data_IF_994831009012
#
_entry.id   IF_994831009012
#
_cell.length_a   1.000
_cell.length_b   1.000
_cell.length_c   1.000
_cell.angle_alpha   90.00
_cell.angle_beta   90.00
_cell.angle_gamma   90.00
#
_symmetry.space_group_name_H-M   'P 1'
#
loop_
_entity.id
_entity.type
_entity.pdbx_description
1 polymer ?
#
# COMPACT_ATOMS: atom_id res chain seq x y z
N UNK A 1 9.97 -30.22 11.18
CA UNK A 1 8.66 -29.65 10.70
C UNK A 1 7.96 -28.87 11.92
N UNK A 2 8.36 -27.61 12.58
CA UNK A 2 7.62 -26.91 13.05
C UNK A 2 6.91 -26.27 12.13
N UNK A 3 5.03 -27.03 12.58
CA UNK A 3 4.11 -26.50 12.46
C UNK A 3 4.07 -25.02 12.59
N UNK A 4 4.03 -24.42 11.70
CA UNK A 4 3.66 -22.55 12.26
C UNK A 4 2.46 -22.71 11.85
N UNK A 5 1.97 -22.91 13.34
CA UNK A 5 0.11 -22.55 13.34
C UNK A 5 -0.34 -21.17 13.19
N UNK A 6 -0.43 -21.44 11.69
CA UNK A 6 -1.19 -19.82 10.94
C UNK A 6 -2.66 -19.49 12.01
N UNK A 7 -2.07 -18.43 12.01
CA UNK A 7 -3.38 -17.00 12.78
C UNK A 7 -4.33 -17.49 11.70
N UNK A 8 -5.28 -17.93 12.77
CA UNK A 8 -6.56 -17.94 11.48
C UNK A 8 -7.58 -16.97 11.07
N UNK A 9 -7.22 -16.31 10.12
CA UNK A 9 -7.62 -15.00 9.75
C UNK A 9 -9.38 -14.71 9.77
N UNK A 10 -9.34 -13.85 10.50
CA UNK A 10 -10.92 -13.29 10.72
C UNK A 10 -11.84 -12.55 9.45
N UNK A 11 -11.76 -12.31 8.43
CA UNK A 11 -11.78 -11.95 7.11
C UNK A 11 -11.89 -12.71 5.85
N UNK A 12 -10.91 -13.08 5.69
CA UNK A 12 -10.78 -14.10 4.58
C UNK A 12 -11.72 -15.42 5.11
N UNK A 13 -11.75 -16.01 3.88
CA UNK A 13 -13.03 -16.57 3.73
C UNK A 13 -12.04 -17.84 3.20
N UNK A 14 -10.45 -17.89 2.30
CA UNK A 14 -10.22 -18.49 2.26
C UNK A 14 -8.73 -18.28 2.61
N UNK A 15 -8.35 -18.87 3.87
CA UNK A 15 -7.27 -18.01 4.67
C UNK A 15 -5.88 -18.63 4.57
N UNK A 16 -5.74 -19.70 3.53
CA UNK A 16 -5.02 -20.25 3.26
C UNK A 16 -4.23 -20.11 1.36
N UNK A 17 -5.12 -19.57 1.02
CA UNK A 17 -4.96 -19.13 -0.48
C UNK A 17 -4.67 -17.66 -0.88
N UNK A 18 -3.46 -17.23 -1.02
CA UNK A 18 -2.64 -16.00 -1.74
C UNK A 18 -3.04 -15.99 -3.15
N UNK A 19 -3.65 -14.59 -3.07
CA UNK A 19 -3.84 -14.08 -4.61
C UNK A 19 -2.62 -13.13 -4.75
N UNK A 20 -1.31 -13.10 -5.62
CA UNK A 20 -0.32 -12.27 -6.14
C UNK A 20 -0.71 -11.57 -7.37
N UNK A 21 -0.20 -10.41 -7.50
CA UNK A 21 -0.41 -9.51 -8.43
C UNK A 21 0.63 -8.33 -8.67
N UNK A 22 1.63 -9.35 -9.48
CA UNK A 22 2.64 -8.49 -9.97
C UNK A 22 2.72 -7.01 -11.45
N UNK A 23 3.39 -5.94 -10.58
CA UNK A 23 3.27 -4.89 -11.34
C UNK A 23 4.13 -4.38 -11.35
N UNK A 24 4.79 -3.54 -13.16
CA UNK A 24 5.92 -2.90 -12.84
C UNK A 24 4.93 -1.58 -13.46
N UNK A 25 5.21 -0.52 -12.93
CA UNK A 25 5.18 0.94 -13.54
C UNK A 25 5.50 1.74 -12.13
N UNK A 26 6.20 2.49 -13.45
CA UNK A 26 7.32 3.46 -12.63
C UNK A 26 7.79 4.68 -13.33
N UNK A 27 7.65 5.98 -13.06
CA UNK A 27 7.45 7.31 -13.17
C UNK A 27 9.65 7.58 -13.83
N UNK A 28 10.26 6.50 -13.20
CA UNK A 28 11.77 6.85 -13.07
C UNK A 28 12.25 5.22 -13.78
N UNK A 29 12.93 5.11 -14.49
CA UNK A 29 14.00 3.89 -14.67
C UNK A 29 14.87 3.73 -13.16
N UNK A 30 14.93 2.01 -13.62
CA UNK A 30 15.82 1.65 -12.41
C UNK A 30 14.78 1.44 -10.47
N UNK A 31 13.26 1.00 -10.95
CA UNK A 31 12.48 0.57 -9.77
C UNK A 31 11.77 -0.72 -10.75
N UNK A 32 12.29 -0.85 -11.89
CA UNK A 32 10.66 -1.61 -12.87
C UNK A 32 11.00 -2.88 -12.47
N UNK A 33 12.38 -3.41 -12.03
CA UNK A 33 13.11 -4.78 -12.10
C UNK A 33 12.17 -5.67 -10.96
N UNK A 34 12.39 -4.68 -9.76
CA UNK A 34 11.53 -4.71 -8.27
C UNK A 34 10.81 -6.32 -8.36
N UNK A 35 9.60 -6.01 -9.20
CA UNK A 35 8.72 -7.48 -9.04
C UNK A 35 9.39 -8.39 -9.62
N UNK A 36 9.94 -8.48 -10.83
CA UNK A 36 10.66 -9.57 -11.39
C UNK A 36 12.18 -9.89 -10.49
N UNK A 37 12.66 -9.38 -9.60
CA UNK A 37 13.58 -9.41 -9.07
C UNK A 37 13.24 -10.47 -7.66
N UNK A 38 12.52 -9.92 -7.20
CA UNK A 38 11.57 -10.94 -6.32
C UNK A 38 10.77 -12.18 -6.44
N UNK A 39 10.24 -12.32 -7.63
CA UNK A 39 9.72 -13.53 -8.00
C UNK A 39 11.55 -14.18 -8.66
N UNK A 40 12.09 -14.11 -9.16
CA UNK A 40 13.52 -14.69 -9.37
C UNK A 40 13.98 -14.84 -7.95
N UNK A 41 13.89 -14.60 -7.28
CA UNK A 41 14.96 -14.64 -5.46
C UNK A 41 14.30 -15.43 -5.15
N UNK A 42 12.82 -16.00 -5.59
CA UNK A 42 12.15 -17.39 -4.99
C UNK A 42 11.02 -16.93 -3.93
N UNK A 43 10.35 -15.83 -4.21
CA UNK A 43 9.65 -15.42 -3.38
C UNK A 43 8.08 -16.25 -3.20
N UNK A 44 8.23 -16.96 -4.64
CA UNK A 44 7.01 -18.19 -4.93
C UNK A 44 7.53 -19.32 -4.35
N UNK A 45 8.59 -19.28 -4.29
CA UNK A 45 9.24 -20.91 -3.43
C UNK A 45 9.21 -20.43 -1.64
N UNK A 46 9.40 -19.40 -1.25
CA UNK A 46 9.05 -18.81 0.08
C UNK A 46 7.83 -19.35 0.70
N UNK A 47 7.06 -18.45 -0.55
CA UNK A 47 5.22 -18.25 0.34
C UNK A 47 4.46 -20.29 -0.08
N UNK A 48 4.74 -20.67 -0.69
CA UNK A 48 4.61 -21.63 -1.14
C UNK A 48 5.06 -23.01 -0.13
N UNK A 49 6.99 -23.09 -0.15
CA UNK A 49 6.90 -24.49 0.30
C UNK A 49 7.69 -23.76 1.70
N UNK A 50 7.33 -22.72 2.23
CA UNK A 50 7.85 -22.21 3.99
C UNK A 50 6.86 -21.52 4.48
N UNK A 51 5.91 -21.13 3.88
CA UNK A 51 4.46 -20.10 4.31
C UNK A 51 3.42 -21.55 4.26
N UNK A 52 3.20 -22.66 3.28
CA UNK A 52 1.98 -23.46 3.13
C UNK A 52 0.93 -22.24 2.33
N UNK A 53 0.94 -21.65 1.67
CA UNK A 53 -0.12 -20.53 0.58
C UNK A 53 -0.06 -21.57 -0.29
N UNK A 54 -1.21 -21.76 -0.47
CA UNK A 54 -2.15 -22.13 -2.09
C UNK A 54 -1.93 -20.49 -3.03
N UNK A 55 -0.81 -20.53 -3.68
CA UNK A 55 -0.45 -19.26 -4.43
C UNK A 55 -1.40 -19.25 -5.77
N UNK A 56 -2.32 -18.09 -5.73
CA UNK A 56 -3.23 -17.85 -7.20
C UNK A 56 -2.29 -16.72 -7.81
N UNK A 57 -1.65 -17.26 -8.88
CA UNK A 57 -1.37 -15.69 -10.12
C UNK A 57 -1.66 -16.32 -11.22
N UNK A 58 -1.47 -15.11 -12.40
CA UNK A 58 -1.59 -15.56 -13.81
C UNK A 58 -0.30 -15.64 -14.43
N UNK A 59 1.07 -15.79 -13.65
CA UNK A 59 2.06 -15.93 -14.15
C UNK A 59 2.92 -14.99 -14.49
N UNK A 60 2.07 -13.73 -15.00
CA UNK A 60 2.79 -12.01 -15.53
C UNK A 60 3.02 -10.94 -14.71
N UNK A 61 4.21 -10.50 -14.36
CA UNK A 61 5.03 -9.42 -14.55
C UNK A 61 3.72 -8.17 -15.69
N UNK A 62 2.71 -7.08 -14.95
CA UNK A 62 1.71 -6.20 -15.76
C UNK A 62 2.40 -5.54 -15.99
N UNK A 63 2.55 -4.59 -17.03
CA UNK A 63 3.38 -2.99 -17.17
C UNK A 63 1.76 -2.58 -17.84
N UNK A 64 0.87 -2.83 -18.42
CA UNK A 64 -0.35 -2.53 -18.95
C UNK A 64 -0.26 -1.51 -20.22
N UNK A 65 0.95 -1.77 -20.34
CA UNK A 65 1.23 -0.95 -21.73
C UNK A 65 0.10 -0.75 -22.93
N UNK A 66 -1.04 -1.86 -22.90
CA UNK A 66 -2.16 -2.34 -23.31
C UNK A 66 -3.30 -0.82 -23.52
N UNK A 67 -3.14 -0.21 -22.28
CA UNK A 67 -4.50 0.89 -21.42
C UNK A 67 -3.68 2.27 -21.30
N UNK A 68 -2.28 2.06 -21.28
CA UNK A 68 -1.52 3.63 -21.17
C UNK A 68 -1.70 4.35 -22.37
N UNK A 69 -1.82 5.07 -22.02
CA UNK A 69 -2.12 6.50 -23.17
C UNK A 69 -0.59 6.87 -24.33
N UNK A 70 -0.82 7.60 -25.64
CA UNK A 70 0.42 8.25 -26.28
C UNK A 70 0.63 8.88 -24.64
N UNK A 71 1.84 9.60 -24.72
CA UNK A 71 2.68 10.44 -23.65
C UNK A 71 1.93 11.90 -24.15
N UNK A 72 1.78 12.44 -25.61
CA UNK A 72 1.16 13.21 -26.20
C UNK A 72 -0.12 13.61 -25.56
N UNK A 73 -0.67 12.21 -25.32
CA UNK A 73 -2.34 12.27 -25.69
C UNK A 73 -2.42 12.25 -23.50
N UNK A 74 -0.98 12.95 -22.97
CA UNK A 74 -1.56 12.66 -21.77
C UNK A 74 -0.84 13.82 -20.64
N UNK A 75 -1.63 15.25 -21.44
CA UNK A 75 -0.97 16.33 -21.14
C UNK A 75 -0.96 16.83 -19.04
N UNK A 76 0.00 17.18 -18.97
CA UNK A 76 -0.15 17.91 -17.69
C UNK A 76 -1.72 17.83 -16.66
N UNK A 77 -2.36 17.99 -16.23
CA UNK A 77 -3.77 18.26 -15.89
C UNK A 77 -3.88 18.26 -13.88
N UNK A 78 -4.59 19.79 -13.76
CA UNK A 78 -3.88 20.24 -12.52
C UNK A 78 -3.22 20.25 -12.00
N UNK A 79 -1.63 20.27 -12.00
CA UNK A 79 -0.76 19.99 -11.31
C UNK A 79 -0.47 18.83 -11.56
N UNK A 80 -0.73 17.78 -11.33
CA UNK A 80 -0.65 16.34 -12.03
C UNK A 80 0.26 16.30 -13.41
N UNK A 81 1.48 15.35 -13.02
CA UNK A 81 2.40 14.73 -14.44
C UNK A 81 1.52 13.90 -15.05
N UNK A 82 0.78 14.23 -16.42
CA UNK A 82 0.77 12.70 -17.30
C UNK A 82 -0.38 11.97 -16.35
N UNK A 83 -1.52 12.52 -16.04
CA UNK A 83 -2.43 11.89 -14.77
C UNK A 83 -3.32 10.48 -15.28
N UNK A 84 -3.33 10.36 -16.90
CA UNK A 84 -4.09 10.06 -17.68
C UNK A 84 -3.19 8.37 -17.21
N UNK A 85 -2.21 8.03 -17.48
CA UNK A 85 -1.20 6.96 -17.43
C UNK A 85 -1.51 6.33 -16.22
N UNK A 86 -1.48 6.93 -15.24
CA UNK A 86 -1.41 6.47 -13.87
C UNK A 86 -2.74 5.80 -13.16
N UNK A 87 -3.89 6.89 -13.88
CA UNK A 87 -5.06 6.56 -13.61
C UNK A 87 -5.49 5.53 -14.17
N UNK A 88 -4.88 5.19 -15.65
CA UNK A 88 -5.50 3.82 -16.39
C UNK A 88 -4.61 2.56 -15.62
N UNK A 89 -3.20 2.51 -15.30
CA UNK A 89 -3.06 1.64 -14.72
C UNK A 89 -3.41 1.14 -13.64
N UNK A 90 -3.90 2.85 -12.19
CA UNK A 90 -4.42 2.43 -11.42
C UNK A 90 -5.34 1.65 -10.88
N UNK A 91 -6.65 1.59 -12.11
CA UNK A 91 -8.03 1.50 -12.89
C UNK A 91 -7.60 -0.25 -12.73
N UNK A 92 -6.51 -0.37 -13.66
CA UNK A 92 -6.42 -2.55 -14.26
C UNK A 92 -5.72 -2.60 -13.23
N UNK A 93 -4.90 -2.32 -12.11
CA UNK A 93 -4.39 -3.25 -10.99
C UNK A 93 -5.58 -2.92 -9.91
N UNK A 94 -6.68 -2.37 -9.62
CA UNK A 94 -7.47 -1.99 -9.14
C UNK A 94 -8.61 -3.50 -9.45
N UNK A 95 -9.00 -3.37 -10.63
CA UNK A 95 -9.80 -4.60 -11.39
C UNK A 95 -8.95 -5.91 -10.80
N UNK A 96 -7.77 -5.90 -10.87
CA UNK A 96 -7.30 -7.06 -10.85
C UNK A 96 -7.16 -7.90 -9.27
N UNK A 97 -6.82 -6.98 -8.25
CA UNK A 97 -7.01 -6.99 -7.00
C UNK A 97 -8.76 -7.24 -6.08
N UNK A 98 -9.20 -6.49 -7.00
CA UNK A 98 -10.51 -6.43 -6.80
C UNK A 98 -10.81 -8.11 -6.99
N UNK A 99 -10.60 -8.77 -8.36
CA UNK A 99 -11.17 -10.16 -8.47
C UNK A 99 -10.30 -11.08 -8.08
N UNK A 100 -9.19 -10.81 -7.29
CA UNK A 100 -8.22 -12.03 -6.02
C UNK A 100 -9.30 -11.70 -5.14
N UNK A 101 -9.97 -10.26 -4.31
CA UNK A 101 -9.88 -10.00 -2.97
C UNK A 101 -11.67 -10.61 -2.62
N UNK A 102 -11.91 -10.63 -3.78
CA UNK A 102 -13.68 -10.58 -3.73
C UNK A 102 -14.11 -12.91 -3.52
N UNK A 103 -12.97 -13.28 -3.72
CA UNK A 103 -13.40 -14.41 -3.71
C UNK A 103 -12.73 -15.07 -2.32
N UNK A 104 -12.65 -14.50 -1.69
CA UNK A 104 -12.53 -14.94 -0.13
C UNK A 104 -10.63 -14.99 0.43
N UNK A 105 -9.95 -14.70 -0.27
CA UNK A 105 -8.15 -14.88 -0.49
C UNK A 105 -7.25 -13.55 0.22
N UNK A 106 -6.30 -13.73 0.70
CA UNK A 106 -5.62 -12.39 0.87
C UNK A 106 -4.85 -12.15 -0.70
N UNK A 107 -4.50 -10.86 -0.31
CA UNK A 107 -4.11 -10.26 -1.92
C UNK A 107 -2.68 -9.70 -1.44
N UNK A 108 -1.17 -9.87 -2.01
CA UNK A 108 -0.06 -9.45 -1.77
C UNK A 108 -0.33 -8.63 -3.33
N UNK A 109 0.00 -7.55 -3.53
CA UNK A 109 0.66 -6.67 -4.52
C UNK A 109 2.37 -6.50 -4.65
N UNK A 110 2.83 -6.34 -5.34
CA UNK A 110 3.99 -6.25 -5.58
C UNK A 110 4.27 -5.29 -7.02
N UNK A 111 4.95 -3.92 -6.28
CA UNK A 111 4.78 -3.31 -7.23
C UNK A 111 5.70 -2.29 -7.58
N UNK A 112 5.67 -1.47 -8.45
CA UNK A 112 6.90 -0.14 -8.85
C UNK A 112 6.23 1.17 -7.84
N UNK A 113 6.07 2.34 -8.70
CA UNK A 113 6.43 3.35 -7.91
C UNK A 113 4.64 3.31 -7.25
N UNK A 114 4.69 4.20 -5.45
CA UNK A 114 3.62 4.28 -5.28
C UNK A 114 2.06 5.03 -5.71
N UNK A 115 2.15 5.39 -6.76
CA UNK A 115 0.31 5.67 -7.27
C UNK A 115 0.11 4.61 -7.69
N UNK A 116 0.20 3.62 -8.10
CA UNK A 116 -0.45 2.15 -7.89
C UNK A 116 -1.17 1.72 -6.70
N UNK A 117 -0.93 2.38 -5.58
CA UNK A 117 -1.71 2.04 -4.33
C UNK A 117 -3.34 2.25 -4.30
N UNK A 118 -2.82 3.36 -5.81
CA UNK A 118 -4.88 4.21 -5.50
C UNK A 118 -5.09 2.96 -5.77
N UNK A 119 -4.72 1.63 -7.02
CA UNK A 119 -5.63 0.79 -7.79
C UNK A 119 -5.55 -0.25 -6.49
N UNK A 120 -4.78 -0.82 -5.85
CA UNK A 120 -4.68 -1.63 -4.89
C UNK A 120 -5.78 -1.52 -3.54
N UNK A 121 -5.41 -0.30 -3.08
CA UNK A 121 -6.82 0.10 -2.28
C UNK A 121 -8.05 -0.07 -2.65
N UNK A 122 -8.12 0.77 -3.73
CA UNK A 122 -9.90 0.54 -4.03
C UNK A 122 -10.02 -0.69 -4.08
N UNK A 123 -9.20 -1.63 -5.18
CA UNK A 123 -9.88 -3.01 -5.20
C UNK A 123 -10.08 -3.21 -4.07
N UNK A 124 -8.91 -3.65 -3.34
CA UNK A 124 -9.60 -4.40 -1.85
C UNK A 124 -10.67 -3.74 -1.02
N UNK A 125 -10.95 -2.15 -0.42
CA UNK A 125 -12.19 -1.11 0.11
C UNK A 125 -12.79 -2.14 -0.83
N UNK A 126 -13.03 -2.00 -2.45
CA UNK A 126 -14.47 -2.47 -2.83
C UNK A 126 -15.24 -4.04 -2.52
N UNK A 127 -13.93 -4.30 -2.81
CA UNK A 127 -14.24 -6.25 -2.81
C UNK A 127 -14.40 -6.67 -1.04
N UNK A 128 -13.90 -5.93 0.10
CA UNK A 128 -14.58 -5.93 1.12
C UNK A 128 -15.66 -5.38 1.34
N UNK A 129 -16.13 -4.07 1.07
CA UNK A 129 -17.15 -3.33 1.18
C UNK A 129 -18.31 -4.77 1.02
N UNK A 130 -18.58 -5.10 -0.58
CA UNK A 130 -19.14 -6.44 -0.74
C UNK A 130 -19.34 -7.32 0.05
N UNK A 131 -18.10 -7.92 0.04
CA UNK A 131 -18.45 -9.34 0.64
C UNK A 131 -18.94 -9.19 2.64
N UNK A 132 -18.53 -7.99 2.85
CA UNK A 132 -18.53 -7.64 4.31
C UNK A 132 -19.93 -6.88 4.94
N UNK A 133 -19.69 -5.64 4.02
CA UNK A 133 -20.42 -4.63 4.89
C UNK A 133 -19.47 -3.86 5.05
N UNK A 134 -18.25 -3.79 4.92
CA UNK A 134 -17.12 -3.56 6.28
C UNK A 134 -16.22 -2.26 5.47
N UNK A 135 -16.05 -1.28 5.87
CA UNK A 135 -14.91 -0.74 5.32
C UNK A 135 -13.83 -1.19 6.10
N UNK A 136 -12.12 -1.02 4.68
CA UNK A 136 -11.04 -1.41 5.59
C UNK A 136 -10.74 -0.55 6.17
N UNK A 137 -9.30 -0.47 6.96
CA UNK A 137 -8.65 0.39 7.26
C UNK A 137 -7.03 0.15 6.48
N UNK A 138 -6.80 1.70 6.46
CA UNK A 138 -5.37 1.68 6.35
C UNK A 138 -4.29 1.84 6.91
N UNK A 139 -3.30 0.81 6.56
CA UNK A 139 -2.14 1.42 7.98
C UNK A 139 -0.61 1.44 6.18
N UNK A 140 -0.14 2.68 6.45
CA UNK A 140 0.48 3.41 5.59
C UNK A 140 2.25 3.06 6.59
N UNK A 141 2.88 2.27 5.88
CA UNK A 141 4.18 2.25 6.04
C UNK A 141 5.21 3.09 5.20
N UNK A 142 5.81 4.28 5.24
CA UNK A 142 6.28 5.31 4.74
C UNK A 142 7.14 6.12 5.41
N UNK A 143 8.25 6.39 4.59
CA UNK A 143 9.04 7.97 5.27
C UNK A 143 8.27 9.06 4.92
N UNK A 144 7.19 8.98 3.45
CA UNK A 144 6.83 10.13 3.21
C UNK A 144 5.04 9.88 3.73
N UNK A 145 3.89 11.29 3.42
CA UNK A 145 2.97 10.62 3.59
C UNK A 145 1.17 10.72 2.74
N UNK A 146 2.45 10.60 1.26
CA UNK A 146 1.94 11.00 0.29
C UNK A 146 0.08 10.94 -0.36
N UNK A 147 -0.14 12.02 0.65
CA UNK A 147 -1.65 12.47 1.05
C UNK A 147 -1.48 14.27 0.11
N UNK A 148 -0.20 14.65 -0.75
CA UNK A 148 -0.59 16.15 -1.81
C UNK A 148 -1.94 15.52 -2.30
N UNK A 149 -2.43 16.86 -2.13
CA UNK A 149 -3.83 16.96 -3.72
C UNK A 149 -3.17 17.71 -4.88
N UNK A 150 -3.66 17.31 -5.59
CA UNK A 150 -2.98 18.08 -6.71
C UNK A 150 -2.41 19.37 -7.07
N UNK A 151 -3.36 20.47 -6.17
CA UNK A 151 -2.99 21.86 -6.30
C UNK A 151 -1.90 21.93 -5.24
N UNK A 152 -1.78 21.20 -4.32
CA UNK A 152 -0.74 21.39 -3.24
C UNK A 152 0.79 20.50 -3.32
N UNK A 153 0.83 19.88 -4.20
CA UNK A 153 2.27 19.14 -4.83
C UNK A 153 3.27 20.21 -5.33
N UNK A 154 4.24 20.62 -4.81
CA UNK A 154 5.16 21.32 -5.58
C UNK A 154 5.97 20.56 -7.06
N UNK A 155 5.96 19.25 -7.02
CA UNK A 155 6.30 18.75 -7.67
C UNK A 155 5.65 17.74 -9.26
N UNK A 156 4.66 18.03 -8.69
CA UNK A 156 3.48 16.97 -9.69
C UNK A 156 3.06 16.11 -9.51
N UNK A 157 4.25 15.25 -9.21
CA UNK A 157 4.10 13.68 -9.50
C UNK A 157 3.19 12.87 -8.26
N UNK A 158 2.62 12.09 -8.96
CA UNK A 158 1.22 11.24 -8.14
C UNK A 158 1.28 10.43 -7.62
N UNK A 159 2.79 10.22 -7.19
CA UNK A 159 2.88 9.04 -6.69
C UNK A 159 3.35 9.52 -5.35
N UNK A 160 3.34 10.99 -4.98
CA UNK A 160 2.96 11.68 -3.40
C UNK A 160 1.57 12.42 -3.63
N UNK A 161 0.54 11.82 -4.12
CA UNK A 161 -0.69 12.04 -4.19
C UNK A 161 -1.72 10.76 -3.68
N UNK A 162 -1.91 9.30 -3.52
CA UNK A 162 -2.22 8.16 -3.88
C UNK A 162 -3.48 8.14 -2.50
N UNK A 163 -2.98 8.91 -1.38
CA UNK A 163 -3.65 9.28 0.09
C UNK A 163 -5.16 9.80 0.04
N UNK A 164 -4.60 11.35 -1.14
CA UNK A 164 -5.94 11.87 -1.32
C UNK A 164 -6.29 11.79 -1.85
N UNK A 165 -6.13 10.90 -2.83
CA UNK A 165 -7.13 10.30 -4.13
C UNK A 165 -8.22 9.04 -3.20
N UNK A 166 -7.61 8.46 -2.65
CA UNK A 166 -7.84 7.37 -1.66
C UNK A 166 -9.08 7.63 -0.21
N UNK A 167 -8.59 8.50 0.08
CA UNK A 167 -9.90 9.13 0.64
C UNK A 167 -10.73 10.30 0.85
N UNK A 168 -10.27 10.69 -0.65
CA UNK A 168 -11.65 11.99 -1.50
C UNK A 168 -11.26 13.41 -1.34
N UNK A 169 -10.00 13.43 -0.12
CA UNK A 169 -9.04 14.76 -0.39
C UNK A 169 -9.18 15.37 -1.94
N UNK A 170 -8.81 14.88 -2.62
CA UNK A 170 -8.49 15.02 -3.81
C UNK A 170 -9.94 14.69 -4.84
N UNK A 171 -10.47 14.94 -5.70
CA UNK A 171 -10.94 14.07 -6.70
C UNK A 171 -11.06 14.53 -8.13
N UNK A 172 -11.69 14.19 -9.08
CA UNK A 172 -11.79 14.55 -10.00
C UNK A 172 -13.22 13.90 -11.02
N UNK A 173 -13.87 14.89 -11.81
CA UNK A 173 -15.07 14.24 -12.76
C UNK A 173 -14.62 13.46 -13.43
N UNK A 174 -13.49 13.97 -14.43
CA UNK A 174 -13.55 12.91 -15.74
C UNK A 174 -12.35 10.99 -15.24
N UNK A 175 -13.77 10.02 -15.83
CA UNK A 175 -13.11 9.09 -15.60
C UNK A 175 -11.78 8.87 -16.01
N UNK A 176 -11.42 8.91 -16.94
CA UNK A 176 -10.12 9.03 -17.40
C UNK A 176 -8.61 9.78 -16.26
N UNK A 177 -9.26 10.53 -14.98
CA UNK A 177 -8.59 10.97 -14.67
C UNK A 177 -8.73 10.87 -12.95
N UNK A 178 -8.73 9.44 -12.63
CA UNK A 178 -9.35 8.99 -11.32
C UNK A 178 -10.90 9.67 -11.24
N UNK A 179 -11.73 10.26 -12.13
CA UNK A 179 -12.69 9.84 -11.36
C UNK A 179 -13.28 8.74 -11.57
N UNK A 180 -13.18 7.89 -11.73
CA UNK A 180 -13.17 6.36 -11.72
C UNK A 180 -13.93 5.92 -10.18
N UNK A 181 -13.10 6.63 -9.95
CA UNK A 181 -12.55 5.77 -8.30
C UNK A 181 -14.36 6.79 -7.30
N UNK A 182 -14.98 5.39 -6.95
CA UNK A 182 -16.15 5.68 -6.01
C UNK A 182 -15.92 5.59 -4.50
N UNK A 183 -17.05 5.85 -3.80
CA UNK A 183 -16.90 5.82 -2.55
C UNK A 183 -16.99 4.32 -1.60
N UNK A 184 -17.31 3.24 -2.11
CA UNK A 184 -17.08 2.04 -1.98
C UNK A 184 -15.43 1.82 -2.54
N UNK A 185 -14.50 2.27 -3.28
CA UNK A 185 -13.57 2.35 -3.31
C UNK A 185 -12.58 2.89 -1.97
N UNK A 186 -13.28 3.89 -1.60
CA UNK A 186 -12.41 4.60 -1.03
C UNK A 186 -12.38 4.47 0.89
N UNK A 187 -10.88 5.23 1.71
CA UNK A 187 -10.71 4.61 3.13
C UNK A 187 -11.34 5.87 3.37
N UNK A 188 -11.89 6.02 4.82
CA UNK A 188 -11.96 6.72 5.87
C UNK A 188 -10.60 7.52 6.51
N UNK A 189 -10.48 8.87 6.47
CA UNK A 189 -9.61 9.60 7.11
C UNK A 189 -9.00 8.80 8.66
N UNK A 190 -10.31 8.29 9.49
CA UNK A 190 -10.19 7.72 10.55
C UNK A 190 -9.98 6.42 11.05
N UNK A 191 -9.52 6.00 9.69
CA UNK A 191 -9.35 4.39 9.50
C UNK A 191 -7.24 4.28 8.99
N UNK A 192 -7.32 5.76 8.51
CA UNK A 192 -5.69 5.60 8.07
C UNK A 192 -4.62 5.72 9.01
N UNK A 193 -4.02 5.06 9.04
CA UNK A 193 -2.71 5.03 10.30
C UNK A 193 -1.57 5.81 9.69
N UNK A 194 -0.96 6.33 9.65
CA UNK A 194 0.91 6.36 8.97
C UNK A 194 1.71 5.84 10.19
N UNK A 195 2.59 5.46 9.84
CA UNK A 195 4.01 4.78 10.62
C UNK A 195 5.47 4.92 10.15
N UNK A 196 5.96 5.61 10.83
CA UNK A 196 7.59 5.99 9.99
C UNK A 196 7.94 7.01 9.19
N UNK A 197 6.90 7.87 9.47
CA UNK A 197 7.23 9.66 8.67
C UNK A 197 8.39 10.07 9.35
N UNK A 198 8.87 10.69 8.40
CA UNK A 198 10.41 11.82 8.63
C UNK A 198 10.59 12.76 7.56
N UNK A 199 9.96 12.41 6.19
CA UNK A 199 9.95 13.01 5.46
C UNK A 199 8.42 13.92 4.92
N UNK A 200 7.66 14.88 5.05
CA UNK A 200 6.77 15.15 5.17
C UNK A 200 6.50 17.05 4.78
N UNK A 201 6.23 17.03 3.27
CA UNK A 201 6.05 18.63 3.16
C UNK A 201 4.59 19.23 4.30
N UNK A 202 4.68 20.53 3.69
CA UNK A 202 4.31 21.54 4.82
C UNK A 202 2.88 21.65 4.83
N UNK A 203 2.59 21.66 3.66
CA UNK A 203 0.71 21.21 2.92
C UNK A 203 0.22 19.54 3.25
N UNK A 204 0.82 18.82 3.32
CA UNK A 204 1.05 17.46 4.13
C UNK A 204 0.41 17.48 5.17
N UNK A 205 1.57 17.92 6.23
CA UNK A 205 1.10 18.53 7.54
C UNK A 205 -0.32 19.54 8.17
N UNK A 206 -0.25 20.01 7.02
CA UNK A 206 -1.54 20.58 7.49
C UNK A 206 -3.01 19.75 7.08
N UNK A 207 -2.99 18.92 6.39
CA UNK A 207 -3.75 18.06 6.01
C UNK A 207 -3.97 17.12 7.45
N UNK A 208 -2.51 16.44 7.71
CA UNK A 208 -2.91 15.42 8.66
C UNK A 208 -3.35 16.14 10.16
N UNK A 209 -3.26 17.62 10.06
CA UNK A 209 -3.49 17.98 11.33
C UNK A 209 -5.01 18.47 11.52
N UNK A 210 -5.61 19.18 10.38
CA UNK A 210 -7.06 19.46 9.82
C UNK A 210 -7.83 18.45 10.12
N UNK A 211 -7.26 17.44 9.39
CA UNK A 211 -8.55 15.85 9.34
C UNK A 211 -8.15 15.24 10.66
N UNK A 212 -6.99 15.51 11.44
CA UNK A 212 -6.94 14.59 13.35
C UNK A 212 -6.36 13.26 12.09
N UNK A 213 -5.80 13.04 10.90
CA UNK A 213 -4.69 11.26 10.90
C UNK A 213 -4.05 11.62 11.88
N UNK A 214 -4.27 9.59 12.06
CA UNK A 214 -3.17 9.31 13.33
C UNK A 214 -1.48 9.30 12.46
N UNK A 215 -0.61 9.52 12.86
CA UNK A 215 0.33 9.62 12.37
C UNK A 215 1.64 9.29 13.48
N UNK A 216 2.81 8.19 13.27
CA UNK A 216 3.84 8.37 14.13
C UNK A 216 4.82 8.12 13.06
N UNK A 217 5.72 9.38 13.52
CA UNK A 217 6.71 9.67 12.83
C UNK A 217 8.15 8.64 13.37
N UNK A 218 9.27 8.49 12.44
CA UNK A 218 10.58 8.22 13.23
C UNK A 218 10.73 8.77 14.89
N UNK A 219 10.27 10.04 15.10
CA UNK A 219 10.51 10.18 16.39
C UNK A 219 9.34 9.20 17.36
N UNK A 220 8.32 9.12 17.24
CA UNK A 220 7.39 8.59 17.66
C UNK A 220 8.18 6.89 17.69
N UNK A 221 8.60 6.26 16.79
CA UNK A 221 8.82 4.96 17.15
C UNK A 221 10.28 4.49 18.23
N UNK A 222 11.29 5.77 17.70
CA UNK A 222 12.17 5.63 18.58
C UNK A 222 12.09 5.98 20.02
N UNK A 223 11.14 6.59 20.12
CA UNK A 223 10.70 6.92 21.67
C UNK A 223 9.47 5.74 22.77
N UNK A 224 8.96 5.24 21.62
CA UNK A 224 7.88 4.27 22.41
C UNK A 224 8.36 3.08 21.96
N UNK A 225 9.38 2.68 20.56
CA UNK A 225 9.62 1.29 20.12
C UNK A 225 8.56 0.95 19.42
N UNK A 226 8.53 0.46 18.12
CA UNK A 226 7.76 -0.11 16.99
C UNK A 226 7.16 -0.99 17.69
N UNK A 227 6.94 -1.90 18.80
CA UNK A 227 6.06 -2.49 19.23
C UNK A 227 4.78 -1.89 19.78
N UNK A 228 5.45 -0.73 20.50
CA UNK A 228 4.17 0.03 21.29
C UNK A 228 3.59 1.21 20.31
N UNK A 229 4.19 0.90 18.69
CA UNK A 229 3.22 2.33 18.08
C UNK A 229 2.89 1.19 17.29
N UNK A 230 2.99 -0.12 16.88
CA UNK A 230 1.95 -0.94 16.30
C UNK A 230 0.92 -1.07 17.11
N UNK A 231 0.93 -1.16 18.45
CA UNK A 231 -0.53 -1.65 19.08
C UNK A 231 -1.47 -0.28 19.67
N UNK A 232 -0.82 0.89 19.65
CA UNK A 232 -1.37 2.29 19.49
C UNK A 232 -2.20 2.65 17.86
N UNK A 233 -1.58 2.23 17.32
CA UNK A 233 -2.24 2.20 15.38
C UNK A 233 -3.26 1.27 15.28
N UNK A 234 -2.80 -0.06 15.99
CA UNK A 234 -4.06 -1.55 15.61
C UNK A 234 -5.49 -0.37 17.05
N UNK A 235 -5.07 -0.07 17.98
CA UNK A 235 -5.81 0.59 18.53
C UNK A 235 -7.36 1.46 17.89
N UNK A 236 -5.86 2.52 17.31
CA UNK A 236 -6.75 3.52 16.82
C UNK A 236 -7.76 3.06 15.92
N UNK A 237 -7.57 2.06 14.95
CA UNK A 237 -8.24 1.33 13.73
C UNK A 237 -9.76 0.79 14.21
N UNK A 238 -9.38 0.23 15.70
CA UNK A 238 -10.20 -0.64 16.49
C UNK A 238 -10.14 -1.58 15.66
N UNK A 239 -10.77 -2.50 16.80
CA UNK A 239 -10.40 -4.75 16.96
C UNK A 239 -11.12 -4.62 15.72
N UNK A 240 -12.21 -4.74 15.23
CA UNK A 240 -12.92 -5.05 14.49
C UNK A 240 -13.25 -4.59 12.51
N UNK A 241 -11.65 -4.45 12.34
CA UNK A 241 -11.88 -3.97 10.69
C UNK A 241 -10.78 -4.78 10.03
N UNK A 242 -10.91 -4.84 8.70
CA UNK A 242 -10.18 -5.57 7.90
C UNK A 242 -8.77 -4.78 7.27
N UNK A 243 -7.80 -5.37 7.51
CA UNK A 243 -6.53 -4.17 7.39
C UNK A 243 -5.72 -4.25 5.81
N UNK A 244 -5.95 -3.24 5.03
CA UNK A 244 -5.05 -3.36 3.99
C UNK A 244 -3.74 -2.52 4.51
N UNK A 245 -2.64 -3.13 4.26
CA UNK A 245 -0.88 -2.95 4.82
C UNK A 245 -0.35 -2.27 3.00
N UNK A 246 0.09 -1.26 3.05
CA UNK A 246 0.69 -0.41 2.07
C UNK A 246 2.00 -0.06 2.98
N UNK A 247 3.38 -0.76 2.05
CA UNK A 247 4.11 -0.74 2.87
C UNK A 247 5.42 -0.21 1.50
N UNK A 248 5.95 1.30 1.62
CA UNK A 248 7.19 1.64 0.56
C UNK A 248 8.44 1.08 1.65
N UNK A 249 9.14 0.43 0.62
CA UNK A 249 10.66 0.01 1.11
C UNK A 249 11.66 1.40 1.65
N UNK A 250 11.10 2.07 1.26
CA UNK A 250 11.94 3.26 1.64
C UNK A 250 11.56 4.01 3.27
N UNK A 251 10.84 3.44 3.55
CA UNK A 251 10.01 3.32 5.43
C UNK A 251 12.05 3.06 5.75
N UNK A 252 12.63 2.10 5.58
CA UNK A 252 13.67 1.63 5.69
C UNK A 252 14.80 2.61 5.69
N UNK A 253 15.69 2.67 6.78
CA UNK A 253 17.01 3.17 6.61
C UNK A 253 17.53 2.66 5.60
N UNK A 254 17.84 3.95 4.64
CA UNK A 254 18.97 3.16 3.63
C UNK A 254 20.16 2.65 3.90
N UNK A 255 21.02 1.99 4.09
CA UNK A 255 22.26 1.70 4.67
C UNK A 255 23.30 2.56 3.85
N UNK A 256 23.57 3.68 5.46
CA UNK A 256 24.73 4.66 5.24
C UNK A 256 24.95 5.30 6.40
N UNK A 257 24.70 4.49 7.91
CA UNK A 257 25.32 5.48 8.75
C UNK A 257 26.31 4.59 8.77
N UNK A 258 27.60 5.76 9.14
CA UNK A 258 29.11 4.94 10.15
C UNK A 258 28.45 4.65 11.73
N UNK A 259 28.92 3.33 11.95
CA UNK A 259 28.15 2.81 13.43
C UNK A 259 28.74 3.72 14.75
N UNK A 260 28.49 3.03 15.98
CA UNK A 260 27.64 2.07 16.18
C UNK A 260 26.07 2.19 16.62
N UNK A 261 25.58 1.09 15.81
CA UNK A 261 24.59 0.16 17.72
C UNK A 261 24.98 -1.27 16.75
N UNK A 262 24.65 -1.95 17.78
CA UNK A 262 24.80 -3.68 17.77
C UNK A 262 23.73 -4.26 16.77
N UNK A 263 24.23 -5.35 16.38
CA UNK A 263 23.22 -6.10 15.27
C UNK A 263 22.08 -6.67 15.82
N UNK A 264 21.27 -6.13 16.97
CA UNK A 264 20.23 -7.05 17.56
C UNK A 264 19.49 -5.84 18.17
N UNK A 265 18.02 -6.03 17.30
CA UNK A 265 16.95 -5.27 17.73
C UNK A 265 16.15 -3.91 16.81
N UNK A 266 16.70 -3.66 15.39
CA UNK A 266 15.71 -3.18 14.86
C UNK A 266 14.78 -3.64 13.69
N UNK A 267 13.79 -4.73 14.73
CA UNK A 267 12.61 -5.23 13.98
C UNK A 267 11.51 -4.10 13.22
N UNK A 268 11.93 -4.12 12.27
CA UNK A 268 11.69 -3.28 10.75
C UNK A 268 9.94 -3.26 11.10
N UNK A 269 9.66 -1.85 11.35
CA UNK A 269 8.08 -1.50 11.22
C UNK A 269 6.90 -2.95 10.71
N UNK A 270 7.62 -3.04 9.40
CA UNK A 270 7.49 -4.33 8.18
C UNK A 270 6.92 -6.00 9.06
N UNK A 271 8.23 -6.13 10.26
CA UNK A 271 8.05 -7.32 10.99
C UNK A 271 7.51 -7.36 11.61
N UNK A 272 7.17 -6.34 12.43
CA UNK A 272 6.38 -6.37 13.60
C UNK A 272 4.88 -6.61 13.14
N UNK A 273 4.19 -5.78 11.70
CA UNK A 273 3.21 -5.83 11.25
C UNK A 273 2.74 -7.04 11.05
N UNK A 274 3.25 -7.91 10.45
CA UNK A 274 3.46 -9.18 10.10
C UNK A 274 3.74 -10.29 10.99
N UNK A 275 4.26 -9.91 12.18
CA UNK A 275 4.13 -10.96 13.56
C UNK A 275 3.54 -10.72 14.57
N UNK A 276 3.12 -9.56 14.73
CA UNK A 276 1.83 -9.30 15.48
C UNK A 276 0.48 -10.25 15.15
N UNK A 277 0.15 -11.16 16.29
CA UNK A 277 -0.90 -12.14 16.15
C UNK A 277 -2.63 -11.16 15.55
N UNK A 278 -2.81 -9.77 16.47
CA UNK A 278 -3.98 -8.96 15.86
C UNK A 278 -3.91 -8.31 14.76
N UNK A 279 -2.61 -8.28 14.20
CA UNK A 279 -2.41 -7.40 12.61
C UNK A 279 -2.47 -8.48 11.65
N UNK A 280 -1.83 -9.89 11.90
CA UNK A 280 -2.27 -10.79 11.13
C UNK A 280 -3.70 -11.61 10.84
N UNK A 281 -4.63 -11.44 11.80
CA UNK A 281 -5.74 -11.94 11.77
C UNK A 281 -6.80 -11.04 11.18
N UNK A 282 -6.58 -9.89 10.69
CA UNK A 282 -7.18 -8.80 9.96
C UNK A 282 -6.37 -7.96 8.84
N UNK A 283 -5.31 -8.84 8.26
CA UNK A 283 -4.53 -8.64 7.21
C UNK A 283 -5.48 -9.29 5.97
N UNK A 284 -6.21 -8.52 5.01
CA UNK A 284 -6.61 -8.86 4.11
C UNK A 284 -5.94 -8.68 2.56
N UNK A 285 -5.08 -7.80 2.47
CA UNK A 285 -4.16 -7.49 1.91
C UNK A 285 -2.96 -6.67 1.92
N UNK A 286 -1.67 -7.07 1.56
CA UNK A 286 0.01 -6.60 1.71
C UNK A 286 0.08 -5.87 0.43
N UNK A 287 0.53 -4.84 0.39
CA UNK A 287 1.26 -4.35 -1.16
C UNK A 287 2.65 -4.23 -0.43
N UNK A 288 3.44 -4.38 -1.55
CA UNK A 288 4.55 -3.84 -1.15
C UNK A 288 5.15 -3.20 -2.49
N UNK A 289 6.07 -1.80 -2.26
CA UNK A 289 5.82 -0.88 -2.98
C UNK A 289 7.70 -0.93 -3.54
N UNK A 290 8.33 -0.46 -3.89
CA UNK A 290 10.22 0.00 -4.49
C UNK A 290 10.27 1.11 -5.29
N UNK A 291 9.88 1.89 -3.95
CA UNK A 291 10.72 3.41 -4.95
C UNK A 291 11.27 3.74 -3.98
N UNK A 292 12.80 4.08 -4.54
CA UNK A 292 13.21 5.15 -4.06
C UNK A 292 13.49 6.43 -4.56
N UNK A 293 13.04 7.08 -4.01
CA UNK A 293 12.78 9.03 -4.34
C UNK A 293 14.36 9.22 -3.72
#
# INVERSE_FOLDING_TARGET
MTTTSMVKPKFLTRGDELGVVAVVFVWRPGVDAGPSELIEIGLGILLDEHLGYDIHHDGKVHNYSDVIPDPSADPDHRGMKQPRAASAVARALGDQVYAQAITGRCVLTLGGDHSIAIGSVAGTAKAIRERLGREIALIWIDAHADINTPEMSDSGNIHGMPVAFLTGLAKDDDESMFGWLKDEMKVSLKKLVYIGLRDVDRAEKVLLREHGVKAFSMHDIDKYGIGKVMEMALAHIGNDTPIHLSFDVDALDPEGRPAPAPPSAVASPFAKVTTSPSACMRLVVLSLWILWR
#
